data_IF_799093743441
#
_entry.id   IF_799093743441
#
_cell.length_a   1.000
_cell.length_b   1.000
_cell.length_c   1.000
_cell.angle_alpha   90.00
_cell.angle_beta   90.00
_cell.angle_gamma   90.00
#
_symmetry.space_group_name_H-M   'P 1'
#
loop_
_entity.id
_entity.type
_entity.pdbx_description
1 polymer ?
#
# COMPACT_ATOMS: atom_id res chain seq x y z
N UNK A 1 34.64 -2.26 -26.94
CA UNK A 1 33.09 -1.30 -26.77
C UNK A 1 32.10 -1.93 -27.47
N UNK A 2 31.02 -2.36 -26.82
CA UNK A 2 29.59 -2.34 -27.31
C UNK A 2 28.96 -3.47 -27.06
N UNK A 3 28.19 -2.53 -25.36
CA UNK A 3 27.55 -3.29 -24.49
C UNK A 3 25.90 -3.04 -25.51
N UNK A 4 26.02 -3.76 -26.44
CA UNK A 4 23.95 -3.72 -26.57
C UNK A 4 23.15 -5.05 -25.64
N UNK A 5 23.06 -4.44 -25.11
CA UNK A 5 21.57 -5.12 -23.89
C UNK A 5 20.43 -5.13 -24.37
N UNK A 6 20.13 -6.59 -25.46
CA UNK A 6 19.36 -7.28 -26.22
C UNK A 6 17.77 -6.53 -25.73
N UNK A 7 17.25 -5.73 -25.21
CA UNK A 7 15.32 -5.48 -25.73
C UNK A 7 14.55 -7.21 -25.82
N UNK A 8 15.20 -8.29 -25.77
CA UNK A 8 14.33 -9.41 -25.78
C UNK A 8 13.59 -9.80 -24.64
N UNK A 9 12.36 -9.53 -24.88
CA UNK A 9 11.22 -10.07 -23.95
C UNK A 9 11.04 -11.66 -23.93
N UNK A 10 11.64 -11.74 -23.11
CA UNK A 10 11.23 -12.95 -22.18
C UNK A 10 10.22 -13.50 -21.72
N UNK A 11 9.08 -14.68 -22.45
CA UNK A 11 7.87 -15.19 -21.73
C UNK A 11 7.85 -16.15 -20.58
N UNK A 12 7.67 -16.12 -19.71
CA UNK A 12 7.81 -16.67 -18.25
C UNK A 12 6.47 -17.18 -17.79
N UNK A 13 6.52 -18.34 -16.84
CA UNK A 13 5.48 -18.66 -16.25
C UNK A 13 4.81 -17.42 -15.15
N UNK A 14 3.48 -17.18 -15.33
CA UNK A 14 2.64 -16.21 -14.72
C UNK A 14 3.05 -16.32 -12.94
N UNK A 15 2.81 -17.29 -12.65
CA UNK A 15 3.01 -17.73 -11.10
C UNK A 15 4.43 -17.89 -10.57
N UNK A 16 5.32 -17.96 -11.37
CA UNK A 16 6.80 -17.50 -11.14
C UNK A 16 7.02 -17.01 -10.97
N UNK A 17 6.53 -15.47 -12.21
CA UNK A 17 6.96 -13.93 -12.07
C UNK A 17 6.31 -12.94 -11.03
N UNK A 18 5.28 -13.74 -10.73
CA UNK A 18 4.59 -12.71 -9.39
C UNK A 18 5.29 -13.37 -7.69
N UNK A 19 6.05 -14.63 -8.22
CA UNK A 19 5.82 -14.46 -6.53
C UNK A 19 7.34 -14.80 -6.35
N UNK A 20 8.04 -15.03 -7.43
CA UNK A 20 9.55 -14.34 -7.30
C UNK A 20 9.82 -12.69 -7.18
N UNK A 21 8.78 -11.93 -7.88
CA UNK A 21 8.64 -10.39 -7.68
C UNK A 21 7.99 -10.20 -6.32
N UNK A 22 7.04 -11.18 -5.82
CA UNK A 22 6.31 -10.68 -4.69
C UNK A 22 5.78 -9.44 -5.03
N UNK A 23 4.89 -9.37 -6.36
CA UNK A 23 3.75 -8.55 -6.92
C UNK A 23 2.74 -9.06 -7.05
N UNK A 24 1.31 -8.11 -6.80
CA UNK A 24 0.11 -8.45 -6.66
C UNK A 24 -0.24 -8.88 -8.07
N UNK A 25 -1.27 -9.87 -8.57
CA UNK A 25 -1.48 -10.03 -9.62
C UNK A 25 -1.97 -9.30 -10.54
N UNK A 26 -3.38 -7.85 -9.72
CA UNK A 26 -3.60 -6.63 -10.02
C UNK A 26 -2.69 -5.82 -10.40
N UNK A 27 -1.97 -5.86 -10.32
CA UNK A 27 -0.98 -5.12 -10.54
C UNK A 27 0.16 -5.14 -12.13
N UNK A 28 0.25 -6.71 -12.02
CA UNK A 28 1.00 -7.18 -13.42
C UNK A 28 -0.74 -7.20 -14.84
N UNK A 29 -1.32 -7.27 -14.14
CA UNK A 29 -2.90 -7.12 -14.77
C UNK A 29 -2.65 -5.22 -15.08
N UNK A 30 -2.78 -4.02 -14.49
CA UNK A 30 -2.72 -3.04 -14.61
C UNK A 30 -1.66 -2.91 -15.58
N UNK A 31 -0.30 -2.84 -15.54
CA UNK A 31 0.79 -2.75 -16.57
C UNK A 31 0.15 -3.71 -17.93
N UNK A 32 -0.09 -4.41 -18.00
CA UNK A 32 -0.68 -5.24 -19.15
C UNK A 32 -2.02 -4.84 -20.20
N UNK A 33 -2.54 -3.63 -19.10
CA UNK A 33 -3.55 -3.09 -19.53
C UNK A 33 -3.18 -1.38 -20.60
N UNK A 34 -2.35 -1.21 -19.74
CA UNK A 34 -1.64 0.23 -19.77
C UNK A 34 -1.24 0.43 -21.08
N UNK A 35 -0.37 -0.65 -21.82
CA UNK A 35 0.33 -0.54 -22.74
C UNK A 35 -0.34 -0.75 -24.23
N UNK A 36 -1.60 -1.00 -23.49
CA UNK A 36 -2.51 -0.68 -25.03
C UNK A 36 -3.18 0.78 -24.88
N UNK A 37 -3.22 1.12 -26.15
CA UNK A 37 -3.91 2.64 -26.04
C UNK A 37 -5.62 2.32 -26.30
N UNK A 38 -6.17 2.73 -24.65
CA UNK A 38 -6.93 3.19 -24.31
C UNK A 38 -7.51 4.16 -24.83
N UNK A 39 -9.08 4.00 -25.69
CA UNK A 39 -9.77 5.10 -26.00
C UNK A 39 -10.70 4.49 -24.55
N UNK A 40 -10.50 5.48 -23.64
CA UNK A 40 -11.28 5.93 -22.45
C UNK A 40 -11.55 6.83 -21.64
N UNK A 41 -12.05 8.35 -22.34
CA UNK A 41 -11.87 9.64 -21.16
C UNK A 41 -12.93 9.78 -20.13
N UNK A 42 -14.25 8.45 -20.32
CA UNK A 42 -15.08 8.51 -19.32
C UNK A 42 -14.76 7.63 -17.51
N UNK A 43 -13.64 7.35 -17.71
CA UNK A 43 -12.95 6.25 -16.78
C UNK A 43 -11.85 7.57 -15.60
N UNK A 44 -11.59 8.66 -15.94
CA UNK A 44 -10.80 9.69 -15.05
C UNK A 44 -11.24 10.14 -13.74
N UNK A 45 -12.73 10.55 -13.50
CA UNK A 45 -13.38 11.30 -12.90
C UNK A 45 -13.44 9.75 -12.16
N UNK A 46 -13.74 8.76 -12.26
CA UNK A 46 -14.38 7.69 -11.63
C UNK A 46 -12.97 7.03 -10.73
N UNK A 47 -11.57 7.58 -11.26
CA UNK A 47 -10.48 6.91 -11.10
C UNK A 47 -10.30 8.08 -9.81
N UNK A 48 -10.21 9.03 -10.35
CA UNK A 48 -9.96 10.64 -8.91
C UNK A 48 -10.82 10.55 -7.64
N UNK A 49 -12.11 10.00 -7.93
CA UNK A 49 -13.15 9.87 -6.45
C UNK A 49 -13.07 8.81 -6.29
N UNK A 50 -12.07 7.20 -6.32
CA UNK A 50 -11.64 6.63 -5.77
C UNK A 50 -10.24 6.91 -4.99
N UNK A 51 -9.76 7.43 -5.76
CA UNK A 51 -8.31 8.25 -5.36
C UNK A 51 -8.78 9.14 -4.12
N UNK A 52 -10.12 10.14 -4.27
CA UNK A 52 -9.90 10.61 -2.79
C UNK A 52 -10.94 9.86 -1.88
N UNK A 53 -11.76 9.46 -2.09
CA UNK A 53 -12.13 8.27 -1.15
C UNK A 53 -10.76 7.44 -0.47
N UNK A 54 -10.11 6.91 -1.02
CA UNK A 54 -8.90 6.10 -0.58
C UNK A 54 -7.99 7.01 0.38
N UNK A 55 -7.68 8.98 0.00
CA UNK A 55 -7.21 9.61 0.27
C UNK A 55 -7.83 10.07 1.86
N UNK A 56 -8.92 10.43 1.64
CA UNK A 56 -10.06 10.38 3.13
C UNK A 56 -10.13 9.60 4.20
N UNK A 57 -9.96 8.32 3.58
CA UNK A 57 -9.73 7.28 4.60
C UNK A 57 -8.19 6.99 5.10
N UNK A 58 -7.56 7.00 4.30
CA UNK A 58 -6.14 7.32 5.04
C UNK A 58 -5.99 8.16 6.25
N UNK A 59 -6.56 9.05 5.70
CA UNK A 59 -6.59 10.89 6.61
C UNK A 59 -7.25 10.40 8.04
N UNK A 60 -8.16 9.53 8.13
CA UNK A 60 -9.24 9.30 9.44
C UNK A 60 -8.64 8.30 10.25
N UNK A 61 -7.99 7.44 9.60
CA UNK A 61 -7.17 6.29 10.14
C UNK A 61 -5.50 6.83 11.00
N UNK A 62 -5.36 7.64 10.30
CA UNK A 62 -3.95 8.51 10.37
C UNK A 62 -3.92 9.53 11.89
N UNK A 63 -5.41 10.48 11.53
CA UNK A 63 -5.76 11.27 13.09
C UNK A 63 -6.44 10.13 13.80
N UNK A 64 -7.26 8.88 13.40
CA UNK A 64 -7.52 8.28 14.88
C UNK A 64 -6.13 7.46 15.46
N UNK A 65 -4.89 6.76 14.72
CA UNK A 65 -3.54 6.63 15.56
C UNK A 65 -3.01 7.61 15.90
N UNK A 66 -3.08 9.09 15.12
CA UNK A 66 -2.63 9.95 16.48
C UNK A 66 -2.90 10.27 17.37
N UNK A 67 -4.03 10.14 17.53
CA UNK A 67 -5.13 10.39 18.82
C UNK A 67 -5.22 9.35 20.23
N UNK A 68 -3.81 7.88 19.71
CA UNK A 68 -3.96 6.95 21.03
C UNK A 68 -2.83 7.63 21.49
N UNK A 69 -2.39 6.87 22.88
CA UNK A 69 -1.66 7.49 24.04
C UNK A 69 -0.19 6.95 23.87
N UNK A 70 0.96 7.48 23.59
CA UNK A 70 1.97 7.24 22.97
C UNK A 70 2.61 6.91 23.74
N UNK A 71 3.52 5.65 24.33
CA UNK A 71 4.54 5.13 25.14
C UNK A 71 5.99 5.93 24.63
N UNK A 72 6.77 6.07 25.34
CA UNK A 72 8.19 6.87 25.53
C UNK A 72 8.88 5.70 25.18
N UNK A 73 9.73 5.88 24.11
CA UNK A 73 10.62 5.07 22.82
C UNK A 73 11.53 3.88 24.15
N UNK A 74 11.30 3.57 25.21
CA UNK A 74 12.56 2.46 26.04
C UNK A 74 12.51 1.28 25.21
N UNK A 75 11.28 0.84 24.69
CA UNK A 75 11.83 0.08 23.80
C UNK A 75 11.53 -0.12 22.26
N UNK A 76 11.91 1.43 21.95
CA UNK A 76 12.52 1.37 20.73
C UNK A 76 14.52 1.54 20.66
N UNK A 77 15.18 0.95 20.20
CA UNK A 77 16.30 0.72 19.55
C UNK A 77 16.63 1.98 19.35
N UNK A 78 17.64 2.67 19.52
CA UNK A 78 18.19 3.90 19.02
C UNK A 78 17.83 4.48 17.28
N UNK A 79 17.46 3.35 16.47
CA UNK A 79 17.46 3.49 15.03
C UNK A 79 15.68 3.02 14.83
N UNK A 80 14.99 2.57 15.73
CA UNK A 80 13.49 3.18 15.29
C UNK A 80 12.84 4.24 15.59
N UNK A 81 12.17 4.95 14.45
CA UNK A 81 11.01 5.55 14.63
C UNK A 81 9.85 4.40 14.73
N UNK A 82 9.67 3.81 15.27
CA UNK A 82 8.09 3.00 15.80
C UNK A 82 7.72 3.85 16.83
N UNK A 83 6.79 3.97 16.59
CA UNK A 83 5.64 4.28 17.76
C UNK A 83 4.87 3.16 18.56
N UNK A 84 4.67 3.05 19.93
CA UNK A 84 4.17 2.18 20.67
C UNK A 84 2.99 2.60 21.18
N UNK A 85 1.71 1.85 21.54
CA UNK A 85 0.78 2.01 22.15
C UNK A 85 0.58 1.95 23.64
N UNK A 86 0.35 2.55 24.23
CA UNK A 86 -0.02 2.11 25.72
C UNK A 86 -0.92 0.44 25.94
N UNK A 87 -0.41 -1.08 26.50
CA UNK A 87 -1.41 -1.81 26.74
C UNK A 87 -2.03 -2.04 27.16
N UNK A 88 -3.30 -0.17 27.38
CA UNK A 88 -4.58 -0.35 28.18
C UNK A 88 -5.53 -1.21 27.93
N UNK A 89 -5.65 -1.71 26.66
CA UNK A 89 -6.43 -2.98 25.65
C UNK A 89 -5.80 -4.30 25.53
N UNK A 90 -6.63 -5.21 25.84
CA UNK A 90 -6.41 -6.66 25.30
C UNK A 90 -6.89 -6.99 24.36
N UNK A 91 -7.45 -6.09 23.19
CA UNK A 91 -7.69 -6.36 22.36
C UNK A 91 -8.07 -5.04 21.57
N UNK A 92 -7.74 -5.10 19.70
CA UNK A 92 -8.21 -3.98 18.96
C UNK A 92 -10.04 -3.84 19.41
N UNK A 93 -10.75 -4.86 19.25
CA UNK A 93 -12.23 -4.19 19.53
C UNK A 93 -12.44 -3.59 20.59
N UNK A 94 -11.55 -3.99 21.79
CA UNK A 94 -11.98 -3.57 23.07
C UNK A 94 -11.62 -2.05 23.12
N UNK A 95 -10.55 -1.75 22.34
CA UNK A 95 -9.55 -0.20 22.19
C UNK A 95 -10.80 0.20 21.16
N UNK A 96 -11.63 -0.20 19.89
CA UNK A 96 -13.01 0.30 19.38
C UNK A 96 -13.76 1.22 19.95
N UNK A 97 -14.37 -0.02 21.17
CA UNK A 97 -14.98 0.63 21.95
C UNK A 97 -15.29 1.76 22.38
N UNK A 98 -13.70 2.02 22.98
CA UNK A 98 -13.68 3.18 23.89
C UNK A 98 -13.73 4.40 23.16
N UNK A 99 -13.23 4.30 21.99
CA UNK A 99 -13.34 5.73 20.87
C UNK A 99 -14.69 6.01 20.02
N UNK A 100 -15.47 4.84 20.48
CA UNK A 100 -16.92 5.06 19.43
C UNK A 100 -17.84 6.50 19.91
#
# INVERSE_FOLDING_TARGET
MNENGDDVKKRVCRNMFINTLSIGEKTVRSWTLSDQPSTSLENEDHQAQIRRQKSNMVKNVEEFLNSLPKVESHYCQASSNKLYVEPLWSSLREMYRFYK
#
